data_IF_620984574229
#
_entry.id   IF_620984574229
#
_cell.length_a   1.000
_cell.length_b   1.000
_cell.length_c   1.000
_cell.angle_alpha   90.00
_cell.angle_beta   90.00
_cell.angle_gamma   90.00
#
_symmetry.space_group_name_H-M   'P 1'
#
loop_
_entity.id
_entity.type
_entity.pdbx_description
1 polymer ?
#
# COMPACT_ATOMS: atom_id res chain seq x y z
N UNK A 1 26.97 7.72 -6.46
CA UNK A 1 26.19 8.12 -5.11
C UNK A 1 26.50 9.66 -4.31
N UNK A 2 25.87 10.26 -4.53
CA UNK A 2 26.84 11.61 -4.11
C UNK A 2 26.46 11.61 -2.82
N UNK A 3 27.16 12.06 -1.34
CA UNK A 3 26.98 13.09 -0.46
C UNK A 3 26.04 13.58 -0.30
N UNK A 4 25.85 14.76 -1.24
CA UNK A 4 24.59 15.66 -1.18
C UNK A 4 23.51 14.91 -1.19
N UNK A 5 23.24 13.68 -2.14
CA UNK A 5 21.96 13.11 -1.77
C UNK A 5 21.11 12.03 -0.64
N UNK A 6 22.34 11.75 0.46
CA UNK A 6 22.68 11.59 1.52
C UNK A 6 22.10 12.51 2.72
N UNK A 7 22.49 13.70 2.71
CA UNK A 7 22.49 14.61 3.89
C UNK A 7 21.21 15.17 3.39
N UNK A 8 20.74 15.28 1.98
CA UNK A 8 19.43 15.70 1.52
C UNK A 8 18.06 15.11 2.28
N UNK A 9 18.31 13.58 2.02
CA UNK A 9 17.46 12.36 2.53
C UNK A 9 17.54 12.47 4.29
N UNK A 10 18.21 12.37 5.06
CA UNK A 10 18.58 12.73 6.27
C UNK A 10 17.99 14.14 6.81
N UNK A 11 18.61 15.39 6.07
CA UNK A 11 17.68 16.32 6.42
C UNK A 11 16.56 16.78 6.60
N UNK A 12 15.51 15.79 5.13
CA UNK A 12 14.53 15.58 4.80
C UNK A 12 13.82 15.09 6.31
N UNK A 13 14.17 13.81 6.23
CA UNK A 13 13.45 13.32 7.41
C UNK A 13 13.44 13.74 9.08
N UNK A 14 14.56 14.35 9.22
CA UNK A 14 14.47 15.26 10.58
C UNK A 14 13.62 16.49 10.51
N UNK A 15 13.42 16.74 9.50
CA UNK A 15 12.42 18.03 8.82
C UNK A 15 11.09 17.44 9.00
N UNK A 16 10.82 16.19 8.60
CA UNK A 16 9.56 15.75 9.18
C UNK A 16 9.51 15.42 10.56
N UNK A 17 10.64 14.62 11.16
CA UNK A 17 9.97 14.59 12.47
C UNK A 17 9.66 15.75 13.25
N UNK A 18 10.90 16.87 12.64
CA UNK A 18 10.61 18.07 13.21
C UNK A 18 9.37 18.68 13.42
N UNK A 19 8.74 18.60 12.02
CA UNK A 19 7.49 19.19 11.85
C UNK A 19 6.06 18.58 12.85
N UNK A 20 6.38 17.49 12.69
CA UNK A 20 5.49 16.21 13.22
C UNK A 20 5.10 16.55 14.93
N UNK A 21 6.48 17.07 15.38
CA UNK A 21 6.72 17.28 16.51
C UNK A 21 6.00 18.54 17.15
N UNK A 22 6.37 19.62 15.98
CA UNK A 22 5.85 21.01 16.19
C UNK A 22 4.27 20.81 16.16
N UNK A 23 3.83 20.31 15.24
CA UNK A 23 2.32 20.04 15.49
C UNK A 23 1.73 19.09 16.24
N UNK A 24 2.49 18.42 17.30
CA UNK A 24 1.74 17.64 18.09
C UNK A 24 1.48 18.60 19.55
N UNK A 25 -0.06 17.69 19.93
CA UNK A 25 -0.43 18.66 21.03
C UNK A 25 0.14 17.96 22.42
N UNK A 26 1.07 17.42 22.68
CA UNK A 26 1.47 16.92 23.55
C UNK A 26 3.21 16.75 23.75
N UNK A 27 3.61 17.92 23.44
CA UNK A 27 4.83 18.34 23.81
C UNK A 27 5.82 17.44 24.29
N UNK A 28 5.72 17.79 26.01
CA UNK A 28 6.51 17.38 26.70
C UNK A 28 6.88 15.80 26.54
N UNK A 29 5.96 15.02 26.15
CA UNK A 29 6.19 13.46 26.03
C UNK A 29 6.72 12.91 24.58
N UNK A 30 8.44 13.47 24.88
CA UNK A 30 9.20 12.97 23.59
C UNK A 30 9.11 11.28 23.34
N UNK A 31 8.82 10.83 22.13
CA UNK A 31 8.50 9.59 21.75
C UNK A 31 9.83 9.27 21.05
N UNK A 32 10.84 9.18 22.05
CA UNK A 32 12.13 8.58 20.73
C UNK A 32 12.25 7.41 20.72
N UNK A 33 11.79 6.64 21.86
CA UNK A 33 11.35 5.20 21.34
C UNK A 33 10.67 4.84 20.30
N UNK A 34 9.48 5.25 20.08
CA UNK A 34 8.94 5.06 18.93
C UNK A 34 9.54 5.20 17.83
N UNK A 35 9.87 6.90 17.72
CA UNK A 35 10.50 7.57 16.15
C UNK A 35 11.78 6.18 15.99
N UNK A 36 12.99 5.37 17.10
CA UNK A 36 13.89 4.39 16.80
C UNK A 36 12.90 3.11 16.68
N UNK A 37 12.06 2.92 17.48
CA UNK A 37 11.44 1.60 16.43
C UNK A 37 10.67 1.62 15.10
N UNK A 38 10.22 2.91 14.88
CA UNK A 38 9.67 3.09 13.24
C UNK A 38 10.91 2.65 12.51
N UNK A 39 12.25 3.87 12.67
CA UNK A 39 12.88 3.81 11.64
C UNK A 39 13.87 2.63 11.53
N UNK A 40 14.32 1.34 12.89
CA UNK A 40 15.01 0.28 13.01
C UNK A 40 13.53 -0.91 11.71
N UNK A 41 12.26 -0.76 11.94
CA UNK A 41 11.60 -1.32 11.39
C UNK A 41 11.78 -1.03 9.74
N UNK A 42 11.66 0.10 9.84
CA UNK A 42 11.78 0.50 8.32
C UNK A 42 13.33 0.13 7.77
N UNK A 43 14.61 0.11 8.29
CA UNK A 43 15.37 -0.48 8.10
C UNK A 43 15.91 -1.54 8.26
N UNK A 44 15.23 -2.36 9.09
CA UNK A 44 15.31 -3.96 9.13
C UNK A 44 14.27 -4.27 7.87
N UNK A 45 13.64 -3.58 7.13
CA UNK A 45 12.62 -3.95 6.19
C UNK A 45 13.20 -3.58 4.91
N UNK A 46 13.94 -2.65 4.74
CA UNK A 46 15.07 -2.68 3.95
C UNK A 46 16.00 -3.30 3.55
N UNK A 47 16.62 -3.41 4.74
CA UNK A 47 17.82 -4.22 4.85
C UNK A 47 16.92 -5.68 4.50
N UNK A 48 15.93 -6.38 4.69
CA UNK A 48 15.55 -7.88 4.46
C UNK A 48 14.66 -7.53 2.87
N UNK A 49 14.29 -6.69 2.54
CA UNK A 49 14.43 -6.48 0.79
C UNK A 49 15.42 -6.81 0.00
N UNK A 50 16.52 -5.98 0.51
CA UNK A 50 17.65 -5.90 -0.34
C UNK A 50 18.32 -6.91 0.25
N UNK A 51 18.74 -7.65 1.06
CA UNK A 51 19.70 -8.73 1.49
C UNK A 51 19.09 -10.12 1.33
N UNK A 52 17.84 -10.29 1.69
CA UNK A 52 17.13 -11.74 1.68
C UNK A 52 17.08 -12.47 0.64
N UNK A 53 17.76 -13.15 -0.25
CA UNK A 53 17.64 -13.77 -1.41
C UNK A 53 16.16 -14.71 -1.43
N UNK A 54 15.93 -15.26 -0.30
CA UNK A 54 14.64 -15.96 -0.01
C UNK A 54 13.46 -14.70 -0.18
N UNK A 55 13.49 -13.48 0.27
CA UNK A 55 12.17 -12.66 0.53
C UNK A 55 11.97 -11.99 -1.07
N UNK A 56 13.20 -11.87 -1.87
CA UNK A 56 13.23 -11.44 -3.39
C UNK A 56 12.69 -12.13 -3.77
N UNK A 57 12.82 -13.40 -3.77
CA UNK A 57 12.05 -14.63 -5.07
C UNK A 57 10.53 -14.38 -4.48
N UNK A 58 10.44 -14.72 -3.08
CA UNK A 58 8.81 -14.35 -2.65
C UNK A 58 8.00 -13.33 -3.62
N UNK A 59 8.97 -11.91 -3.22
CA UNK A 59 8.19 -10.74 -4.01
C UNK A 59 8.19 -11.26 -5.50
N UNK A 60 9.17 -12.02 -6.03
CA UNK A 60 9.09 -12.04 -7.58
C UNK A 60 8.07 -13.01 -8.10
N UNK A 61 7.24 -13.72 -7.56
CA UNK A 61 6.61 -14.85 -7.65
C UNK A 61 5.26 -14.28 -7.13
N UNK A 62 5.25 -12.69 -6.39
CA UNK A 62 4.24 -12.35 -6.44
C UNK A 62 4.20 -11.24 -7.28
N UNK A 63 4.89 -11.23 -8.11
CA UNK A 63 4.92 -9.92 -9.04
C UNK A 63 4.52 -10.48 -10.16
N UNK A 64 4.79 -12.00 -10.49
CA UNK A 64 4.60 -12.75 -11.78
C UNK A 64 2.68 -13.01 -12.01
N UNK A 65 2.80 -12.85 -10.32
CA UNK A 65 1.06 -13.68 -10.16
C UNK A 65 0.59 -12.54 -10.57
N UNK A 66 0.59 -11.02 -10.01
CA UNK A 66 0.25 -10.06 -10.79
C UNK A 66 0.22 -9.65 -12.51
N UNK A 67 1.46 -10.01 -12.73
CA UNK A 67 1.36 -9.95 -14.24
C UNK A 67 0.87 -10.81 -15.12
N UNK A 68 0.63 -12.04 -14.85
CA UNK A 68 -0.24 -12.85 -15.57
C UNK A 68 -1.93 -12.49 -15.04
N UNK A 69 -2.23 -11.83 -13.67
CA UNK A 69 -3.47 -11.49 -13.71
C UNK A 69 -3.46 -10.30 -14.67
N UNK A 70 -2.80 -9.44 -14.80
CA UNK A 70 -2.81 -8.12 -15.92
C UNK A 70 -2.74 -8.51 -17.20
N UNK A 71 -2.11 -9.40 -17.63
CA UNK A 71 -2.42 -10.29 -18.98
C UNK A 71 -3.44 -11.21 -19.33
N UNK A 72 -3.93 -11.74 -18.80
CA UNK A 72 -5.30 -12.41 -18.57
C UNK A 72 -6.31 -11.55 -18.55
N UNK A 73 -6.38 -10.19 -18.33
CA UNK A 73 -7.24 -9.16 -17.95
C UNK A 73 -7.24 -8.57 -19.62
N UNK A 74 -6.04 -8.05 -19.97
CA UNK A 74 -5.42 -7.58 -21.12
C UNK A 74 -5.88 -8.68 -22.26
N UNK A 75 -6.38 -9.89 -22.37
CA UNK A 75 -6.10 -10.75 -23.25
C UNK A 75 -8.03 -10.71 -23.21
N UNK A 76 -8.37 -10.76 -22.03
CA UNK A 76 -10.11 -10.77 -22.11
C UNK A 76 -10.84 -9.36 -22.31
N UNK A 77 -9.89 -8.42 -22.02
CA UNK A 77 -10.53 -6.95 -22.65
C UNK A 77 -10.51 -6.32 -24.06
N UNK A 78 -8.95 -7.39 -24.61
CA UNK A 78 -9.03 -7.21 -26.02
C UNK A 78 -10.00 -8.29 -26.82
N UNK A 79 -10.53 -9.28 -26.23
CA UNK A 79 -11.37 -9.77 -27.02
C UNK A 79 -12.60 -9.05 -26.98
N UNK A 80 -13.10 -8.64 -25.39
CA UNK A 80 -14.13 -7.82 -25.60
C UNK A 80 -14.77 -6.80 -27.00
N UNK A 81 -13.33 -5.93 -26.41
CA UNK A 81 -13.27 -4.31 -26.46
C UNK A 81 -12.55 -4.09 -27.76
N UNK A 82 -11.81 -5.24 -28.81
CA UNK A 82 -10.90 -5.23 -29.72
C UNK A 82 -9.92 -4.03 -29.16
N UNK A 83 -9.14 -3.21 -30.39
CA UNK A 83 -8.45 -2.54 -30.20
C UNK A 83 -8.75 -1.75 -28.88
N UNK A 84 -9.89 -0.97 -28.66
CA UNK A 84 -9.93 -0.42 -27.61
C UNK A 84 -9.36 -1.02 -26.16
N UNK A 85 -9.69 -2.48 -25.97
CA UNK A 85 -8.85 -2.79 -24.83
C UNK A 85 -7.72 -3.49 -25.00
N UNK A 86 -7.19 -2.71 -25.79
CA UNK A 86 -5.67 -3.08 -25.63
C UNK A 86 -4.98 -4.37 -26.98
N UNK A 87 -6.21 -4.85 -27.80
CA UNK A 87 -5.63 -5.33 -29.00
C UNK A 87 -5.15 -4.83 -29.78
N UNK A 88 -4.64 -5.24 -31.16
CA UNK A 88 -4.17 -4.53 -32.81
C UNK A 88 -4.56 -3.92 -33.14
N UNK A 89 -4.10 -3.01 -33.54
CA UNK A 89 -4.50 -1.40 -33.87
C UNK A 89 -4.86 -1.51 -34.96
N UNK A 90 -5.90 -1.28 -35.71
CA UNK A 90 -6.59 -1.64 -37.40
C UNK A 90 -5.91 0.10 -38.04
N UNK A 91 -5.42 1.15 -37.96
CA UNK A 91 -4.62 2.07 -37.87
C UNK A 91 -3.06 2.34 -37.49
N UNK A 92 -2.50 3.09 -38.35
CA UNK A 92 -1.14 3.32 -38.05
C UNK A 92 -0.82 4.78 -36.80
N UNK A 93 -0.31 4.24 -36.07
CA UNK A 93 -0.19 5.05 -34.89
C UNK A 93 0.87 6.05 -34.87
N UNK A 94 0.83 7.43 -35.13
CA UNK A 94 1.19 8.78 -35.19
C UNK A 94 1.94 8.50 -34.20
N UNK A 95 3.63 8.41 -34.41
CA UNK A 95 4.40 9.03 -33.38
C UNK A 95 4.44 9.81 -32.28
N UNK A 96 4.68 9.77 -31.12
CA UNK A 96 4.01 10.16 -29.45
C UNK A 96 3.09 10.15 -29.10
N UNK A 97 1.88 9.33 -29.97
CA UNK A 97 0.50 9.29 -28.73
C UNK A 97 0.18 8.09 -28.49
N UNK A 98 0.00 7.93 -26.69
CA UNK A 98 -0.50 6.96 -26.34
C UNK A 98 -2.18 6.32 -27.02
N UNK A 99 -2.11 5.02 -26.94
CA UNK A 99 -3.34 4.70 -27.47
C UNK A 99 -4.25 4.08 -25.99
N UNK A 100 -3.85 4.42 -25.17
CA UNK A 100 -4.06 3.78 -23.53
C UNK A 100 -5.72 4.30 -23.85
N UNK A 101 -6.79 3.50 -23.65
CA UNK A 101 -7.45 3.84 -23.30
C UNK A 101 -7.90 3.63 -22.14
N UNK A 102 -8.09 4.35 -21.21
CA UNK A 102 -8.41 3.94 -19.78
C UNK A 102 -9.70 3.39 -19.49
N UNK A 103 -10.89 3.77 -19.95
CA UNK A 103 -11.96 3.40 -19.85
C UNK A 103 -11.69 1.63 -19.89
N UNK A 104 -11.26 0.94 -20.94
CA UNK A 104 -11.42 -0.15 -21.31
C UNK A 104 -10.36 -0.71 -20.87
N UNK A 105 -9.15 -0.70 -20.79
CA UNK A 105 -7.84 -0.95 -20.07
C UNK A 105 -8.11 -0.88 -18.84
N UNK A 106 -7.66 -0.01 -18.11
CA UNK A 106 -7.02 0.06 -16.74
C UNK A 106 -8.74 -0.09 -15.92
N UNK A 107 -9.70 0.45 -16.03
CA UNK A 107 -10.70 0.15 -15.58
C UNK A 107 -11.54 -1.12 -15.52
N UNK A 108 -11.20 -2.26 -16.25
CA UNK A 108 -11.87 -3.42 -16.71
C UNK A 108 -10.36 -3.54 -15.58
N UNK A 109 -8.86 -3.69 -15.74
CA UNK A 109 -8.11 -4.21 -14.57
C UNK A 109 -9.09 -4.05 -13.25
N UNK A 110 -9.41 -2.72 -12.62
CA UNK A 110 -9.69 -2.55 -11.74
C UNK A 110 -10.66 -3.61 -11.15
N UNK A 111 -11.86 -3.67 -12.19
CA UNK A 111 -12.89 -4.34 -11.94
C UNK A 111 -12.50 -5.93 -11.66
N UNK A 112 -11.45 -6.47 -11.99
CA UNK A 112 -11.20 -7.67 -12.15
C UNK A 112 -10.11 -7.68 -10.81
N UNK A 113 -9.23 -7.04 -10.22
CA UNK A 113 -8.87 -6.83 -8.78
C UNK A 113 -9.62 -6.56 -7.82
N UNK A 114 -10.55 -5.81 -8.24
CA UNK A 114 -11.60 -5.58 -6.90
C UNK A 114 -12.92 -7.00 -6.81
N UNK A 115 -13.00 -7.84 -7.70
CA UNK A 115 -13.59 -9.51 -7.88
C UNK A 115 -12.81 -10.24 -6.87
N UNK A 116 -11.62 -10.52 -7.11
CA UNK A 116 -10.24 -10.96 -6.63
C UNK A 116 -10.14 -10.79 -5.44
N UNK A 117 -10.44 -9.20 -4.83
CA UNK A 117 -10.40 -9.28 -3.41
C UNK A 117 -11.37 -9.31 -2.82
N UNK A 118 -12.77 -9.09 -2.81
CA UNK A 118 -13.69 -9.67 -2.37
C UNK A 118 -13.80 -11.27 -2.45
N UNK A 119 -13.59 -11.52 -3.49
CA UNK A 119 -13.40 -13.48 -3.16
C UNK A 119 -12.15 -14.04 -2.18
N UNK A 120 -11.07 -12.76 -1.73
CA UNK A 120 -10.32 -13.19 -1.17
C UNK A 120 -10.65 -12.75 0.53
N UNK A 121 -11.44 -11.71 0.42
CA UNK A 121 -12.31 -11.27 1.63
C UNK A 121 -13.26 -12.80 2.23
N UNK A 122 -14.20 -12.78 1.25
CA UNK A 122 -15.04 -14.37 1.19
C UNK A 122 -14.55 -15.46 1.99
N UNK A 123 -13.36 -15.77 1.59
CA UNK A 123 -12.37 -17.29 1.48
C UNK A 123 -11.88 -16.82 3.61
N UNK A 124 -12.01 -15.48 3.12
CA UNK A 124 -11.20 -15.08 5.06
C UNK A 124 -9.36 -15.34 4.62
N UNK A 125 -8.79 -15.57 3.59
CA UNK A 125 -7.79 -15.29 3.25
C UNK A 125 -7.10 -13.90 3.34
N UNK A 126 -7.89 -12.70 3.02
CA UNK A 126 -7.21 -11.56 3.29
C UNK A 126 -7.44 -11.21 4.82
N UNK A 127 -8.83 -11.20 5.34
CA UNK A 127 -8.40 -11.17 7.09
C UNK A 127 -7.71 -11.62 7.47
N UNK A 128 -7.33 -12.70 6.97
CA UNK A 128 -6.12 -14.12 7.70
C UNK A 128 -4.60 -12.74 7.97
N UNK A 129 -4.46 -12.96 6.60
CA UNK A 129 -2.89 -11.96 6.45
C UNK A 129 -3.18 -10.81 6.92
N UNK A 130 -4.22 -9.76 7.16
CA UNK A 130 -4.36 -8.81 7.28
C UNK A 130 -4.39 -8.95 9.11
N UNK A 131 -5.01 -10.02 9.54
CA UNK A 131 -4.21 -9.82 11.15
C UNK A 131 -3.29 -10.24 11.80
N UNK A 132 -2.82 -11.18 10.88
CA UNK A 132 -0.97 -11.51 11.05
C UNK A 132 -0.12 -9.84 11.21
N UNK A 133 -0.63 -8.94 10.08
CA UNK A 133 0.33 -8.14 10.32
C UNK A 133 0.38 -7.33 11.01
N UNK A 134 -1.29 -6.77 11.41
CA UNK A 134 -1.47 -6.07 12.68
C UNK A 134 -1.19 -6.14 13.79
N UNK A 135 -0.73 -7.71 13.97
CA UNK A 135 -0.33 -8.03 15.14
C UNK A 135 0.92 -8.10 15.27
N UNK A 136 1.48 -7.88 14.20
CA UNK A 136 2.94 -7.36 13.92
C UNK A 136 3.29 -6.43 14.15
N UNK A 137 2.37 -5.38 14.03
CA UNK A 137 2.68 -3.82 13.99
C UNK A 137 2.03 -3.13 15.98
N UNK A 138 1.21 -3.95 16.29
CA UNK A 138 0.29 -3.81 17.66
C UNK A 138 1.54 -3.16 18.38
N UNK A 139 2.54 -4.36 18.71
CA UNK A 139 3.71 -4.59 19.28
C UNK A 139 4.30 -3.10 19.96
N UNK A 140 5.37 -3.26 18.41
CA UNK A 140 6.02 -1.91 18.57
C UNK A 140 5.42 -0.72 18.74
N UNK A 141 4.57 -0.65 18.00
CA UNK A 141 4.09 0.79 17.68
C UNK A 141 2.99 1.19 18.70
N UNK A 142 2.93 0.31 19.84
CA UNK A 142 1.96 0.28 21.06
C UNK A 142 0.65 0.76 20.24
N UNK A 143 -0.09 0.72 19.26
CA UNK A 143 -0.97 0.68 18.58
C UNK A 143 -2.28 0.43 19.17
N UNK A 144 -3.89 0.50 19.12
CA UNK A 144 -5.04 -0.20 19.55
C UNK A 144 -5.11 -1.31 18.37
N UNK A 145 -5.88 -2.22 18.34
CA UNK A 145 -6.00 -3.50 18.27
C UNK A 145 -6.59 -3.30 16.68
N UNK A 146 -7.85 -2.35 16.64
CA UNK A 146 -8.30 -1.57 15.93
C UNK A 146 -7.69 -0.63 14.95
N UNK A 147 -6.81 -0.10 15.46
CA UNK A 147 -6.10 1.21 14.79
C UNK A 147 -4.85 -0.09 13.79
N UNK A 148 -4.66 -0.83 14.96
CA UNK A 148 -3.62 -2.00 14.14
C UNK A 148 -4.12 -2.72 12.88
N UNK A 149 -5.35 -3.45 12.99
CA UNK A 149 -5.79 -3.80 12.10
C UNK A 149 -6.31 -2.56 10.98
N UNK A 150 -6.64 -1.45 10.85
CA UNK A 150 -6.55 -0.53 9.96
C UNK A 150 -6.01 -0.35 9.07
N UNK A 151 -4.61 -0.58 9.63
CA UNK A 151 -3.06 0.23 9.15
C UNK A 151 -2.15 -0.98 8.31
N UNK A 152 -2.72 -2.43 8.83
CA UNK A 152 -2.66 -3.27 8.17
C UNK A 152 -3.58 -3.78 7.02
N UNK A 153 -4.54 -3.32 6.80
CA UNK A 153 -6.00 -3.25 6.34
C UNK A 153 -5.63 -2.63 5.06
N UNK A 154 -5.24 -1.28 5.47
CA UNK A 154 -4.32 -0.30 4.40
C UNK A 154 -3.45 -0.52 3.36
N UNK A 155 -2.44 -1.72 3.36
CA UNK A 155 -1.46 -2.27 2.95
C UNK A 155 -2.22 -3.05 1.58
N UNK A 156 -3.22 -4.29 2.03
CA UNK A 156 -3.62 -4.87 1.04
C UNK A 156 -4.88 -4.31 0.10
N UNK A 157 -5.42 -3.71 0.81
CA UNK A 157 -7.16 -2.93 0.15
C UNK A 157 -7.24 -1.56 0.11
N UNK A 158 -6.08 -0.82 0.60
CA UNK A 158 -6.42 0.98 0.05
C UNK A 158 -7.30 1.52 1.01
N UNK A 159 -6.84 3.25 0.80
CA UNK A 159 -7.35 3.66 1.84
C UNK A 159 -8.63 4.18 1.95
N UNK A 160 -9.25 3.99 1.00
CA UNK A 160 -10.94 4.04 1.32
C UNK A 160 -11.79 2.55 1.61
N UNK A 161 -10.70 1.37 1.20
CA UNK A 161 -11.61 -0.01 1.99
C UNK A 161 -11.09 0.11 3.35
N UNK A 162 -10.12 0.29 3.72
CA UNK A 162 -9.44 -0.41 4.74
C UNK A 162 -10.16 0.01 6.42
N UNK A 163 -10.37 1.65 6.59
CA UNK A 163 -11.82 2.19 7.31
C UNK A 163 -13.03 1.16 7.29
N UNK A 164 -13.72 0.34 6.43
CA UNK A 164 -14.08 -0.26 6.31
C UNK A 164 -14.11 -1.64 7.17
N UNK A 165 -13.30 -2.36 7.43
CA UNK A 165 -12.57 -3.32 8.29
C UNK A 165 -12.61 -3.18 9.50
N UNK A 166 -12.69 -1.51 9.93
CA UNK A 166 -12.54 -1.03 11.64
C UNK A 166 -13.65 -0.63 11.50
N UNK A 167 -14.89 -0.29 10.79
CA UNK A 167 -15.87 0.62 10.77
C UNK A 167 -16.82 0.36 12.52
N UNK A 168 -16.80 -0.78 13.09
CA UNK A 168 -17.52 -1.37 13.90
C UNK A 168 -16.79 -0.49 15.37
N UNK A 169 -15.39 -0.49 14.89
CA UNK A 169 -14.16 0.29 15.89
C UNK A 169 -13.98 2.06 15.62
N UNK A 170 -14.84 2.51 14.72
CA UNK A 170 -14.31 3.56 14.35
C UNK A 170 -14.67 4.40 15.67
N UNK A 171 -16.09 4.69 16.43
CA UNK A 171 -16.94 5.52 16.88
C UNK A 171 -16.13 5.12 18.71
N UNK A 172 -14.82 4.11 19.30
CA UNK A 172 -14.08 4.03 19.80
C UNK A 172 -13.08 4.47 20.05
N UNK A 173 -12.52 4.73 19.03
CA UNK A 173 -10.75 4.81 18.49
C UNK A 173 -10.64 6.18 19.20
N UNK A 174 -9.24 5.89 20.06
CA UNK A 174 -9.10 7.28 20.36
C UNK A 174 -8.30 8.47 19.45
N UNK A 175 -8.52 9.39 19.66
CA UNK A 175 -7.85 10.38 19.17
C UNK A 175 -6.75 10.34 18.11
N UNK A 176 -5.92 9.93 19.01
CA UNK A 176 -4.75 9.31 17.95
C UNK A 176 -4.69 8.69 17.87
N UNK A 177 -5.24 6.82 17.65
CA UNK A 177 -5.39 5.73 16.83
C UNK A 177 -5.95 6.50 15.44
N UNK A 178 -7.29 6.88 15.45
CA UNK A 178 -7.90 7.85 14.39
C UNK A 178 -7.06 8.67 13.54
N UNK A 179 -6.20 9.47 14.00
CA UNK A 179 -5.07 10.42 13.64
C UNK A 179 -3.69 9.21 12.85
N UNK A 180 -3.68 8.28 13.26
CA UNK A 180 -2.48 6.81 12.90
C UNK A 180 -3.27 6.49 11.02
N UNK A 181 -4.79 6.21 11.75
CA UNK A 181 -4.91 5.13 10.38
C UNK A 181 -5.09 6.66 9.33
N UNK A 182 -5.34 7.49 9.76
CA UNK A 182 -5.63 9.19 9.04
C UNK A 182 -4.48 8.86 7.95
N UNK A 183 -3.53 9.22 8.99
CA UNK A 183 -1.92 9.66 8.31
C UNK A 183 -1.98 8.25 7.40
N UNK A 184 -2.20 7.13 7.90
CA UNK A 184 -1.85 6.08 7.10
C UNK A 184 -2.39 5.55 5.78
N UNK A 185 -3.34 6.00 6.09
CA UNK A 185 -4.28 5.89 4.75
C UNK A 185 -3.74 7.10 3.68
N UNK A 186 -3.57 8.38 3.95
CA UNK A 186 -3.23 9.34 2.96
C UNK A 186 -1.49 9.15 2.70
N UNK A 187 -0.33 8.47 3.19
CA UNK A 187 0.40 8.19 3.50
C UNK A 187 1.32 6.95 2.23
N UNK A 188 0.10 6.01 2.35
CA UNK A 188 0.42 4.67 1.26
C UNK A 188 -0.81 4.83 -0.23
N UNK A 189 0.03 3.97 -0.79
CA UNK A 189 -0.63 3.91 -2.36
C UNK A 189 -1.11 2.62 -2.27
N UNK A 190 -2.48 2.05 -2.36
CA UNK A 190 -2.86 0.65 -2.34
C UNK A 190 -1.83 -0.23 -2.87
N UNK A 191 -1.58 -1.07 -2.61
CA UNK A 191 -0.39 -2.79 -3.44
C UNK A 191 -1.51 -2.61 -4.94
N UNK A 192 -2.76 -1.91 -5.27
CA UNK A 192 -3.63 -2.88 -6.23
C UNK A 192 -3.27 -1.69 -7.48
N UNK A 193 -2.50 -0.75 -7.23
CA UNK A 193 -2.69 0.45 -8.10
C UNK A 193 -1.02 0.31 -9.06
#
# INVERSE_FOLDING_TARGET
>A
MDAGMWLQSVAGLFGICGLAWLASEDRPRRPWGLIAVGLGMQLLLALLLLRAPGFRDAVNLANEAVEALAAATRAGSSFVFGYLGGGALPFEVVEDRSTLVIAFQILTLVIVISALTSLLIHWRILPWVVRGFAALLERPFRLGGAAGLGMAANIFVGMVEAPLFIRDHLARLSRSDLFVVMCGGMATIAGTM
#
